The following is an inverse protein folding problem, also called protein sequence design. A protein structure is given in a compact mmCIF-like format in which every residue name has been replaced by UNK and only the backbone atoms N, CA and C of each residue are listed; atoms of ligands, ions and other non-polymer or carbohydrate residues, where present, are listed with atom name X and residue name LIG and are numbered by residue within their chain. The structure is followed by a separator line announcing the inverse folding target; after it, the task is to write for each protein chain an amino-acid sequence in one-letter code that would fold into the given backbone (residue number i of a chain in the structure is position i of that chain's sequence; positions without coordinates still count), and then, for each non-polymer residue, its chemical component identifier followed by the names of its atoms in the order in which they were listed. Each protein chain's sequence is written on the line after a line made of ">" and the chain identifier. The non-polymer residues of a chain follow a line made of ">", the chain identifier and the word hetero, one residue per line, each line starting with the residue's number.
data_IF_784586993873
#
_entry.id   IF_784586993873
#
_cell.length_a   1.000
_cell.length_b   1.000
_cell.length_c   1.000
_cell.angle_alpha   90.00
_cell.angle_beta   90.00
_cell.angle_gamma   90.00
#
_symmetry.space_group_name_H-M   'P 1'
#
loop_
_entity.id
_entity.type
_entity.pdbx_description
1 polymer ?
#
# COMPACT_ATOMS: atom_id res chain seq x y z
N UNK A 1 -16.65 7.82 -9.66
CA UNK A 1 -15.72 6.59 -8.95
C UNK A 1 -15.47 7.46 -7.69
N UNK A 2 -15.18 6.49 -6.58
CA UNK A 2 -14.86 7.00 -5.30
C UNK A 2 -14.71 8.52 -5.34
N UNK A 3 -13.46 8.79 -6.08
CA UNK A 3 -12.77 9.88 -5.88
C UNK A 3 -14.22 11.48 -5.63
N UNK A 4 -14.72 10.94 -6.96
CA UNK A 4 -16.08 12.08 -6.77
C UNK A 4 -16.96 12.37 -5.73
N UNK A 5 -17.47 11.36 -5.07
CA UNK A 5 -17.96 11.30 -3.84
C UNK A 5 -17.27 11.82 -2.83
N UNK A 6 -15.94 11.57 -3.03
CA UNK A 6 -15.18 12.46 -1.38
C UNK A 6 -14.58 13.86 -1.99
N UNK A 7 -14.61 14.02 -3.13
CA UNK A 7 -14.60 15.50 -3.52
C UNK A 7 -16.19 16.10 -3.56
N UNK A 8 -17.12 15.74 -3.71
CA UNK A 8 -18.32 16.24 -3.18
C UNK A 8 -18.65 16.37 -1.41
N UNK A 9 -17.84 16.03 -0.60
CA UNK A 9 -17.75 16.26 0.55
C UNK A 9 -16.75 16.89 1.18
N UNK A 10 -15.46 16.95 0.36
CA UNK A 10 -14.48 17.61 0.62
C UNK A 10 -13.59 17.74 -0.49
N UNK A 11 -13.75 19.19 -1.18
CA UNK A 11 -13.38 19.62 -2.47
C UNK A 11 -11.74 20.06 -1.98
N UNK A 12 -10.63 19.32 -2.70
CA UNK A 12 -9.65 19.13 -2.83
C UNK A 12 -8.48 19.06 -1.72
N UNK A 13 -9.03 18.31 -0.96
CA UNK A 13 -8.41 17.52 -0.08
C UNK A 13 -7.82 16.42 -0.20
N UNK A 14 -8.31 15.24 -1.07
CA UNK A 14 -7.73 14.19 -1.79
C UNK A 14 -7.33 13.78 -3.02
N UNK A 15 -6.24 13.14 -3.15
CA UNK A 15 -5.96 12.93 -4.42
C UNK A 15 -5.87 12.04 -4.13
N UNK A 16 -5.91 10.58 -5.93
CA UNK A 16 -6.17 9.73 -6.44
C UNK A 16 -5.09 9.07 -5.34
N UNK A 17 -4.15 9.31 -5.47
CA UNK A 17 -2.84 8.87 -4.86
C UNK A 17 -2.87 8.68 -3.45
N UNK A 18 -3.63 9.47 -2.82
CA UNK A 18 -3.79 9.74 -1.36
C UNK A 18 -4.99 8.54 -1.19
N UNK A 19 -5.93 8.40 -1.46
CA UNK A 19 -7.39 7.27 -1.88
C UNK A 19 -6.67 6.32 -2.19
N UNK A 20 -5.21 5.35 -3.14
CA UNK A 20 -4.90 4.35 -3.03
C UNK A 20 -4.00 4.05 -1.98
N UNK A 21 -3.37 4.81 -1.82
CA UNK A 21 -2.35 4.78 0.02
C UNK A 21 -3.49 4.46 1.04
N UNK A 22 -4.67 4.89 1.37
CA UNK A 22 -5.74 4.63 2.81
C UNK A 22 -6.28 3.53 2.05
N UNK A 23 -6.45 3.45 0.90
CA UNK A 23 -7.53 1.65 0.50
C UNK A 23 -6.25 1.01 0.89
N UNK A 24 -4.95 0.98 0.30
CA UNK A 24 -4.09 -0.01 0.33
C UNK A 24 -3.65 -0.34 2.20
N UNK A 25 -3.59 0.98 2.84
CA UNK A 25 -3.56 0.69 4.45
C UNK A 25 -4.44 -0.58 4.84
N UNK A 26 -5.81 0.04 4.50
CA UNK A 26 -6.59 -0.68 4.89
C UNK A 26 -6.57 -2.18 4.55
N UNK A 27 -6.80 -2.57 3.49
CA UNK A 27 -6.68 -3.46 2.67
C UNK A 27 -5.39 -4.50 3.45
N UNK A 28 -4.37 -3.64 3.99
CA UNK A 28 -3.14 -4.75 4.60
C UNK A 28 -3.78 -4.89 5.44
N UNK A 29 -4.42 -4.26 6.61
CA UNK A 29 -4.95 -4.76 7.98
C UNK A 29 -5.45 -5.32 7.50
N UNK A 30 -6.86 -5.49 6.94
CA UNK A 30 -7.49 -6.60 6.79
C UNK A 30 -7.21 -7.56 6.09
N UNK A 31 -6.45 -7.93 5.13
CA UNK A 31 -5.76 -9.28 4.99
C UNK A 31 -5.20 -10.03 5.64
N UNK A 32 -4.10 -8.67 6.73
CA UNK A 32 -3.62 -9.69 7.62
C UNK A 32 -4.23 -10.53 8.99
N UNK A 33 -5.72 -9.41 8.80
CA UNK A 33 -6.61 -9.87 10.16
C UNK A 33 -7.04 -11.47 9.79
N UNK A 34 -7.14 -11.80 10.30
CA UNK A 34 -7.87 -13.47 10.38
C UNK A 34 -9.44 -13.75 10.33
N UNK A 35 -9.85 -12.66 10.01
CA UNK A 35 -11.03 -12.27 9.56
C UNK A 35 -11.93 -12.60 8.08
N UNK A 36 -10.46 -12.87 7.67
CA UNK A 36 -10.94 -13.21 5.81
C UNK A 36 -11.37 -14.67 6.39
N UNK A 37 -12.75 -14.90 6.45
CA UNK A 37 -13.23 -15.96 6.15
C UNK A 37 -13.77 -16.49 4.73
N UNK A 38 -13.38 -16.09 3.32
CA UNK A 38 -13.76 -16.42 1.91
C UNK A 38 -12.23 -17.08 1.63
N UNK A 39 -11.46 -17.35 2.16
CA UNK A 39 -10.78 -18.55 0.69
C UNK A 39 -9.60 -17.95 0.56
N UNK A 40 -9.02 -16.97 1.17
CA UNK A 40 -7.72 -16.53 0.97
C UNK A 40 -7.06 -16.05 2.15
N UNK A 41 -6.88 -16.76 2.71
CA UNK A 41 -6.03 -16.37 3.91
C UNK A 41 -4.49 -15.74 3.58
N UNK A 42 -3.94 -14.94 4.00
CA UNK A 42 -2.65 -14.22 3.68
C UNK A 42 -1.72 -14.91 5.04
N UNK A 43 -1.28 -16.14 4.39
CA UNK A 43 -0.20 -16.88 4.76
C UNK A 43 1.48 -17.04 3.82
N UNK A 44 1.80 -17.77 4.80
CA UNK A 44 3.23 -17.67 4.71
C UNK A 44 3.41 -18.76 3.87
N UNK A 45 2.61 -19.16 2.86
CA UNK A 45 2.77 -20.55 2.28
C UNK A 45 3.72 -20.51 0.73
N UNK A 46 3.67 -19.27 0.18
CA UNK A 46 4.71 -18.62 -0.54
C UNK A 46 6.59 -18.84 -0.21
N UNK A 47 6.39 -18.43 1.10
CA UNK A 47 7.91 -18.86 1.55
C UNK A 47 8.09 -20.03 1.80
N UNK A 48 7.07 -21.14 2.12
CA UNK A 48 6.71 -22.73 2.66
C UNK A 48 7.12 -23.27 0.84
N UNK A 49 6.97 -22.56 -0.39
CA UNK A 49 7.29 -23.35 -1.34
C UNK A 49 8.60 -23.08 -2.03
N UNK A 50 9.09 -22.02 -1.80
CA UNK A 50 10.24 -21.04 -2.20
C UNK A 50 11.63 -21.86 -1.50
N UNK A 51 11.19 -22.35 -0.08
CA UNK A 51 12.53 -23.38 0.09
C UNK A 51 12.65 -24.97 -0.47
N UNK A 52 11.30 -25.14 -0.80
CA UNK A 52 11.55 -26.62 -1.58
C UNK A 52 11.76 -26.26 -3.21
N UNK A 53 12.49 -25.13 -3.43
CA UNK A 53 12.72 -24.79 -4.72
C UNK A 53 11.34 -24.65 -5.65
N UNK A 54 10.60 -24.47 -5.53
CA UNK A 54 9.33 -24.51 -6.03
C UNK A 54 8.88 -22.47 -6.55
N UNK A 55 9.89 -21.78 -6.13
CA UNK A 55 9.22 -20.64 -6.92
C UNK A 55 8.12 -20.23 -8.00
N UNK A 56 7.51 -18.95 -8.15
CA UNK A 56 6.74 -18.87 -9.26
C UNK A 56 7.66 -18.50 -10.08
N UNK A 57 7.89 -17.51 -10.10
CA UNK A 57 9.11 -16.82 -10.98
C UNK A 57 10.76 -17.14 -10.38
N UNK A 58 11.65 -17.10 -11.75
CA UNK A 58 13.14 -17.39 -11.07
C UNK A 58 13.65 -16.12 -10.85
N UNK A 59 12.71 -14.82 -10.49
CA UNK A 59 13.10 -13.62 -9.11
C UNK A 59 12.93 -14.25 -7.94
N UNK A 60 11.74 -14.83 -7.46
CA UNK A 60 11.20 -15.21 -6.58
C UNK A 60 12.73 -16.41 -5.85
N UNK A 61 13.02 -17.47 -6.73
CA UNK A 61 13.96 -18.55 -6.55
C UNK A 61 15.41 -17.75 -5.92
N UNK A 62 15.64 -17.07 -6.41
CA UNK A 62 16.73 -15.80 -6.49
C UNK A 62 17.03 -15.83 -5.08
N UNK A 63 15.89 -15.42 -4.19
CA UNK A 63 15.78 -15.27 -2.96
C UNK A 63 16.60 -15.97 -2.10
N UNK A 64 16.64 -16.91 -2.28
CA UNK A 64 17.48 -18.02 -2.26
C UNK A 64 19.32 -18.48 -2.26
N UNK A 65 19.40 -17.57 -3.56
CA UNK A 65 20.84 -17.74 -3.68
C UNK A 65 21.66 -16.59 -2.85
N UNK A 66 21.61 -15.86 -2.05
CA UNK A 66 22.10 -14.98 -1.13
C UNK A 66 21.45 -15.88 0.54
N UNK A 67 22.46 -15.87 0.97
CA UNK A 67 22.65 -16.45 2.67
C UNK A 67 21.82 -15.60 3.64
N UNK A 68 21.58 -14.30 3.25
CA UNK A 68 20.99 -13.42 4.20
C UNK A 68 19.37 -13.23 4.21
N UNK A 69 19.46 -13.46 2.66
CA UNK A 69 17.95 -13.78 2.20
C UNK A 69 17.11 -14.86 2.13
N UNK A 70 17.71 -15.99 2.10
CA UNK A 70 17.44 -17.30 2.59
C UNK A 70 17.32 -17.88 4.27
N UNK A 71 18.14 -16.98 5.08
CA UNK A 71 18.13 -17.20 6.36
C UNK A 71 16.22 -16.42 6.72
N UNK A 72 15.96 -15.17 6.50
CA UNK A 72 15.08 -14.52 6.39
C UNK A 72 13.66 -15.49 5.91
N UNK A 73 14.03 -15.78 4.19
CA UNK A 73 13.23 -16.68 3.76
C UNK A 73 12.56 -18.08 4.72
N UNK A 74 13.78 -19.05 5.16
CA UNK A 74 13.31 -19.41 5.90
C UNK A 74 12.90 -19.87 7.41
N UNK A 75 12.92 -18.33 8.15
CA UNK A 75 12.14 -17.97 9.38
C UNK A 75 10.82 -17.70 8.67
N UNK A 76 10.80 -16.82 7.71
CA UNK A 76 9.35 -16.70 7.18
C UNK A 76 7.98 -18.22 7.15
N UNK A 77 9.13 -19.16 6.63
CA UNK A 77 8.68 -20.76 6.17
C UNK A 77 8.45 -21.02 7.13
N UNK A 78 9.05 -21.40 8.43
CA UNK A 78 8.94 -21.86 9.57
C UNK A 78 8.17 -21.92 10.86
N UNK A 79 7.50 -20.51 10.68
CA UNK A 79 6.79 -20.17 11.40
C UNK A 79 5.24 -20.29 11.21
N UNK A 80 4.07 -20.13 11.77
CA UNK A 80 3.04 -19.73 11.95
C UNK A 80 2.51 -18.83 10.81
N UNK A 81 3.14 -17.89 10.35
CA UNK A 81 3.13 -16.97 9.52
C UNK A 81 2.90 -15.29 9.97
N UNK A 82 2.70 -15.41 11.56
CA UNK A 82 2.69 -14.40 12.37
C UNK A 82 4.06 -13.14 12.14
N UNK A 83 5.23 -13.89 11.93
CA UNK A 83 6.47 -12.96 11.69
C UNK A 83 6.44 -12.47 10.27
N UNK A 84 6.29 -13.38 9.00
CA UNK A 84 6.14 -12.67 8.13
C UNK A 84 4.99 -11.87 7.74
N UNK A 85 3.54 -11.92 8.32
CA UNK A 85 2.48 -11.20 8.35
C UNK A 85 2.51 -9.58 8.95
N UNK A 86 3.72 -9.95 10.10
CA UNK A 86 4.17 -8.64 10.96
C UNK A 86 5.10 -7.92 10.18
N UNK A 87 6.22 -8.52 9.20
CA UNK A 87 7.45 -7.64 8.74
C UNK A 87 6.51 -7.04 7.37
N UNK A 88 5.62 -7.63 6.87
CA UNK A 88 4.92 -7.36 5.63
C UNK A 88 4.17 -6.20 5.68
N UNK A 89 3.32 -5.98 7.36
CA UNK A 89 2.56 -4.70 7.44
C UNK A 89 3.64 -3.31 7.44
N UNK A 90 4.58 -3.48 8.25
CA UNK A 90 5.98 -2.39 9.02
C UNK A 90 6.38 -2.15 6.66
N UNK A 91 6.32 -3.40 6.41
CA UNK A 91 7.10 -2.55 5.13
C UNK A 91 6.57 -2.02 4.00
N UNK A 92 5.38 -2.38 4.33
CA UNK A 92 3.68 -2.35 3.39
C UNK A 92 4.20 -0.60 4.13
N UNK A 93 3.25 -0.61 5.37
CA UNK A 93 3.37 0.94 5.74
C UNK A 93 4.51 2.12 5.41
N UNK A 94 6.17 1.64 5.33
CA UNK A 94 6.87 1.80 4.72
C UNK A 94 6.79 2.87 3.18
N UNK A 95 6.91 1.39 2.92
CA UNK A 95 6.15 1.72 1.15
C UNK A 95 5.25 2.79 0.75
N UNK A 96 4.24 2.76 1.52
CA UNK A 96 2.76 3.55 1.40
C UNK A 96 3.80 5.43 2.08
N UNK A 97 4.37 5.54 2.81
CA UNK A 97 5.17 6.70 3.44
C UNK A 97 6.16 6.91 2.40
N UNK A 98 6.39 6.63 0.73
CA UNK A 98 7.32 6.68 -0.05
C UNK A 98 7.01 7.86 -0.52
N UNK A 99 8.34 9.14 -0.97
CA UNK A 99 7.82 10.64 -1.27
C UNK A 99 6.71 10.04 -2.80
N UNK A 100 5.42 10.47 -2.49
CA UNK A 100 4.91 10.95 -3.66
C UNK A 100 5.21 12.91 -3.99
N UNK A 101 5.06 13.26 -5.28
CA UNK A 101 5.36 14.95 -5.48
C UNK A 101 4.59 15.82 -4.78
N UNK A 102 4.64 16.92 -3.74
CA UNK A 102 3.82 17.46 -3.33
C UNK A 102 4.31 18.46 -4.12
N UNK A 103 3.30 19.53 -3.25
CA UNK A 103 3.45 20.75 -3.55
C UNK A 103 3.61 21.21 -5.21
N UNK A 104 4.54 22.17 -5.48
CA UNK A 104 4.45 22.76 -6.57
C UNK A 104 4.97 21.43 -7.90
N UNK A 105 5.48 20.21 -7.25
CA UNK A 105 6.10 19.50 -7.65
C UNK A 105 4.84 18.18 -8.59
N UNK A 106 3.70 18.22 -7.78
CA UNK A 106 3.16 17.02 -8.10
C UNK A 106 1.68 17.97 -8.63
N UNK A 107 0.78 17.10 -9.62
CA UNK A 107 -0.37 17.49 -9.98
C UNK A 107 -1.69 16.38 -9.51
N UNK A 108 -2.92 16.86 -9.09
CA UNK A 108 -3.25 16.14 -8.59
C UNK A 108 -4.70 15.99 -10.00
N UNK A 109 -4.24 14.11 -10.10
CA UNK A 109 -5.70 13.83 -10.89
C UNK A 109 -6.80 14.07 -10.66
N UNK A 110 -7.56 14.41 -11.55
CA UNK A 110 -9.13 14.49 -11.05
C UNK A 110 -9.84 12.98 -11.54
N UNK A 111 -9.24 12.43 -12.23
CA UNK A 111 -10.18 11.13 -12.52
C UNK A 111 -8.70 10.14 -12.77
N UNK A 112 -8.62 9.05 -11.29
CA UNK A 112 -7.84 7.98 -11.01
C UNK A 112 -7.85 7.09 -12.39
N UNK A 113 -8.26 7.16 -13.58
CA UNK A 113 -8.36 6.14 -14.63
C UNK A 113 -7.90 6.54 -15.63
N UNK A 114 -7.04 8.33 -15.76
CA UNK A 114 -7.24 9.07 -16.39
C UNK A 114 -5.71 9.88 -16.30
N UNK A 115 -4.90 10.00 -17.19
CA UNK A 115 -3.38 11.46 -16.80
C UNK A 115 -4.45 12.34 -17.25
N UNK A 116 -4.01 13.38 -16.41
CA UNK A 116 -4.10 14.86 -16.86
C UNK A 116 -3.61 15.21 -17.96
N UNK A 117 -4.56 15.50 -19.20
CA UNK A 117 -4.10 16.08 -20.00
C UNK A 117 -3.50 17.63 -20.30
N UNK A 118 -3.30 18.02 -19.07
CA UNK A 118 -2.96 19.54 -19.13
C UNK A 118 -2.89 20.21 -17.74
N UNK A 119 -1.36 20.70 -17.82
CA UNK A 119 -0.50 21.16 -15.77
C UNK A 119 -1.47 21.66 -15.59
N UNK A 120 -2.33 21.26 -13.83
CA UNK A 120 -2.86 21.72 -13.37
C UNK A 120 -2.04 23.29 -12.54
N UNK A 121 -3.42 24.42 -12.66
CA UNK A 121 -3.00 25.71 -12.77
C UNK A 121 -2.35 25.58 -10.72
N UNK A 122 -1.11 25.83 -10.39
CA UNK A 122 -0.72 25.73 -9.40
C UNK A 122 -1.53 26.87 -8.07
N UNK A 123 -2.87 26.80 -8.15
CA UNK A 123 -3.65 27.80 -7.45
C UNK A 123 -4.61 26.95 -6.47
N UNK A 124 -4.76 25.55 -6.40
CA UNK A 124 -4.85 24.69 -6.07
C UNK A 124 -4.70 24.15 -4.93
N UNK A 125 -3.97 25.54 -4.11
CA UNK A 125 -2.60 25.02 -2.98
C UNK A 125 -2.75 24.62 -1.74
N UNK A 126 -3.78 23.66 -1.26
CA UNK A 126 -3.71 22.93 -0.27
C UNK A 126 -4.13 21.46 0.01
N UNK A 127 -3.59 20.95 -1.21
CA UNK A 127 -2.89 18.99 -1.02
C UNK A 127 -2.41 18.91 0.41
N UNK A 128 -2.87 18.64 1.49
CA UNK A 128 -1.99 18.00 1.65
C UNK A 128 -2.22 16.67 1.88
N UNK A 129 -1.10 16.31 1.35
CA UNK A 129 -0.46 14.58 1.67
C UNK A 129 0.18 14.86 3.02
N UNK A 130 -0.96 14.89 4.38
CA UNK A 130 -0.60 14.79 5.76
C UNK A 130 -0.55 13.43 6.07
N UNK A 131 0.75 13.31 6.12
CA UNK A 131 1.47 11.58 7.15
C UNK A 131 0.93 11.77 7.84
N UNK A 132 0.55 10.33 8.08
CA UNK A 132 -0.65 10.11 9.64
C UNK A 132 -1.80 10.75 9.96
N UNK A 133 -2.20 11.20 8.99
CA UNK A 133 -4.18 11.23 9.46
C UNK A 133 -4.73 10.39 9.46
N UNK A 134 -4.80 9.61 10.77
CA UNK A 134 -5.72 9.12 11.09
C UNK A 134 -7.31 9.25 10.29
N UNK A 135 -8.23 8.68 9.25
CA UNK A 135 -9.37 8.70 9.07
C UNK A 135 -10.33 9.79 10.09
N UNK A 136 -10.16 9.91 11.20
CA UNK A 136 -10.62 11.14 11.88
C UNK A 136 -10.26 12.41 11.75
N UNK A 137 -9.03 12.94 11.35
CA UNK A 137 -8.54 13.72 11.10
C UNK A 137 -8.78 14.12 9.37
N UNK A 138 -9.31 13.43 8.23
CA UNK A 138 -9.54 14.07 7.52
C UNK A 138 -10.94 14.28 7.15
N UNK A 139 -11.67 14.11 8.16
CA UNK A 139 -13.34 14.53 8.57
C UNK A 139 -13.26 15.89 9.18
N UNK A 140 -12.16 16.57 9.66
CA UNK A 140 -11.90 17.51 10.20
C UNK A 140 -11.60 18.83 9.54
N UNK A 141 -11.22 18.25 8.00
CA UNK A 141 -10.19 18.80 6.85
C UNK A 141 -11.59 19.27 6.16
N UNK A 142 -12.79 19.15 5.84
CA UNK A 142 -13.97 19.17 5.31
C UNK A 142 -14.76 20.15 5.66
#
# INVERSE_FOLDING_TARGET
>A
MIKDEIEEACSGVVSCSDILVLATRDGVVLGLSAFSSIGASFDNHYYKTLIRGRGLLFADQKLMANEKTAEVVIDYALDDGTMFRTEFAHAMAKLLDFVVLTGSQGEVQRSCSHLNSKPVRATDRNIYVQYGIDQLHLLLLC
#
